data_IF_956915806859
#
_entry.id   IF_956915806859
#
_cell.length_a   1.000
_cell.length_b   1.000
_cell.length_c   1.000
_cell.angle_alpha   90.00
_cell.angle_beta   90.00
_cell.angle_gamma   90.00
#
_symmetry.space_group_name_H-M   'P 1'
#
loop_
_entity.id
_entity.type
_entity.pdbx_description
1 polymer ?
#
# COMPACT_ATOMS: atom_id res chain seq x y z
N UNK A 1 6.00 16.55 -0.98
CA UNK A 1 7.45 16.40 -0.24
C UNK A 1 8.14 15.00 -0.84
N UNK A 2 8.91 14.82 -1.44
CA UNK A 2 9.67 13.58 -1.65
C UNK A 2 11.28 13.59 -0.92
N UNK A 3 10.87 12.13 -0.67
CA UNK A 3 12.22 11.98 0.51
C UNK A 3 13.39 11.51 -0.41
N UNK A 4 14.60 12.42 0.14
CA UNK A 4 15.51 11.77 -0.65
C UNK A 4 16.42 10.84 0.22
N UNK A 5 16.35 9.49 -0.37
CA UNK A 5 16.49 8.12 0.57
C UNK A 5 18.14 8.31 0.36
N UNK A 6 18.84 9.07 -0.36
CA UNK A 6 20.35 9.07 -0.04
C UNK A 6 21.08 9.32 1.28
N UNK A 7 20.14 10.86 1.22
CA UNK A 7 19.95 11.76 2.77
C UNK A 7 20.16 10.65 3.91
N UNK A 8 18.72 9.95 3.77
CA UNK A 8 18.57 9.38 4.72
C UNK A 8 19.59 8.63 5.01
N UNK A 9 19.77 7.06 4.54
CA UNK A 9 20.65 6.25 4.41
C UNK A 9 22.21 6.55 5.23
N UNK A 10 22.48 7.96 4.68
CA UNK A 10 23.98 8.90 5.25
C UNK A 10 24.08 9.04 6.78
N UNK A 11 23.26 9.00 7.71
CA UNK A 11 22.66 10.16 8.90
C UNK A 11 21.67 8.87 9.79
N UNK A 12 22.50 8.64 10.67
CA UNK A 12 22.27 7.36 11.62
C UNK A 12 20.73 8.17 11.98
N UNK A 13 21.33 9.41 12.64
CA UNK A 13 20.16 10.45 13.57
C UNK A 13 18.86 10.77 12.42
N UNK A 14 18.75 10.62 11.32
CA UNK A 14 17.74 10.49 10.48
C UNK A 14 16.89 9.39 10.27
N UNK A 15 17.34 8.15 10.36
CA UNK A 15 16.76 6.94 10.33
C UNK A 15 15.61 7.05 11.25
N UNK A 16 15.98 6.71 12.53
CA UNK A 16 14.78 6.53 13.48
C UNK A 16 13.98 7.53 13.15
N UNK A 17 13.55 8.74 13.15
CA UNK A 17 12.28 9.23 13.09
C UNK A 17 11.82 9.11 11.52
N UNK A 18 12.80 8.83 10.22
CA UNK A 18 12.08 8.33 9.08
C UNK A 18 11.37 6.48 9.07
N UNK A 19 11.72 5.78 9.79
CA UNK A 19 11.35 4.60 10.01
C UNK A 19 10.09 4.43 11.22
N UNK A 20 9.70 5.74 12.05
CA UNK A 20 8.85 5.61 12.77
C UNK A 20 7.22 6.07 11.64
N UNK A 21 7.96 7.39 11.24
CA UNK A 21 6.73 8.36 9.98
C UNK A 21 6.67 7.38 9.01
N UNK A 22 7.17 6.21 8.71
CA UNK A 22 6.99 5.47 7.53
C UNK A 22 5.63 4.24 8.03
N UNK A 23 5.99 3.67 9.35
CA UNK A 23 5.96 2.70 10.35
C UNK A 23 4.39 2.94 10.54
N UNK A 24 4.22 4.38 11.24
CA UNK A 24 2.90 4.71 11.83
C UNK A 24 1.96 5.15 10.11
N UNK A 25 2.56 5.87 9.11
CA UNK A 25 1.56 6.18 8.20
C UNK A 25 1.06 4.79 7.19
N UNK A 26 2.03 3.55 7.09
CA UNK A 26 1.87 2.79 6.77
C UNK A 26 0.84 1.42 7.45
N UNK A 27 0.73 2.13 8.77
CA UNK A 27 -0.25 0.92 9.57
C UNK A 27 -1.48 1.86 9.22
N UNK A 28 -1.81 3.06 9.43
CA UNK A 28 -3.18 3.70 9.49
C UNK A 28 -3.36 3.47 8.43
N UNK A 29 -2.69 3.72 6.91
CA UNK A 29 -3.12 3.77 5.67
C UNK A 29 -3.50 1.62 5.21
N UNK A 30 -3.11 0.95 6.00
CA UNK A 30 -2.93 -0.60 5.38
C UNK A 30 -4.09 -0.77 6.50
N UNK A 31 -4.33 0.00 7.67
CA UNK A 31 -5.87 -0.46 8.44
C UNK A 31 -6.94 0.05 7.90
N UNK A 32 -6.87 1.31 6.93
CA UNK A 32 -8.03 1.91 6.04
C UNK A 32 -8.11 0.67 5.22
N UNK A 33 -6.86 0.69 4.46
CA UNK A 33 -7.58 -0.25 3.72
C UNK A 33 -8.26 -1.71 3.20
N UNK A 34 -7.41 -2.54 4.51
CA UNK A 34 -8.31 -3.72 5.27
C UNK A 34 -9.84 -3.35 5.79
N UNK A 35 -10.24 -2.20 6.02
CA UNK A 35 -11.82 -2.01 6.69
C UNK A 35 -12.76 -2.42 5.40
N UNK A 36 -11.80 -0.84 4.26
CA UNK A 36 -12.21 -1.07 3.53
C UNK A 36 -12.52 -2.46 2.62
N UNK A 37 -11.84 -3.17 2.34
CA UNK A 37 -11.84 -4.55 1.70
C UNK A 37 -12.91 -5.45 2.32
N UNK A 38 -12.72 -5.51 3.87
CA UNK A 38 -13.57 -5.94 4.48
C UNK A 38 -14.94 -5.47 4.40
N UNK A 39 -15.23 -4.51 4.66
CA UNK A 39 -16.79 -3.64 4.24
C UNK A 39 -17.45 -4.50 3.16
N UNK A 40 -16.60 -4.63 1.96
CA UNK A 40 -17.52 -5.16 0.89
C UNK A 40 -17.66 -6.76 1.10
N UNK A 41 -18.43 -7.25 1.89
CA UNK A 41 -19.16 -8.67 1.77
C UNK A 41 -20.56 -8.18 0.52
N UNK A 42 -19.57 -8.78 -0.52
CA UNK A 42 -20.55 -9.14 -1.74
C UNK A 42 -20.43 -7.86 -2.83
N UNK A 43 -20.64 -6.93 -2.72
CA UNK A 43 -20.51 -6.04 -3.87
C UNK A 43 -19.40 -4.85 -4.50
N UNK A 44 -19.07 -5.46 -5.53
CA UNK A 44 -18.24 -5.23 -6.94
C UNK A 44 -17.26 -4.48 -6.02
N UNK A 45 -15.69 -4.91 -6.96
CA UNK A 45 -14.49 -4.55 -6.35
C UNK A 45 -14.04 -3.29 -6.88
N UNK A 46 -14.92 -2.82 -7.35
CA UNK A 46 -14.86 -1.06 -7.32
C UNK A 46 -16.43 -0.22 -6.45
N UNK A 47 -15.85 0.11 -5.78
CA UNK A 47 -16.67 1.11 -4.71
C UNK A 47 -15.95 2.58 -4.64
N UNK A 48 -16.33 3.91 -4.61
CA UNK A 48 -15.31 4.83 -4.31
C UNK A 48 -15.22 5.06 -3.00
N UNK A 49 -15.25 4.43 -2.04
CA UNK A 49 -14.63 4.19 -0.84
C UNK A 49 -13.30 3.53 -0.91
N UNK A 50 -13.32 2.32 -1.78
CA UNK A 50 -12.18 2.10 -1.51
C UNK A 50 -11.34 2.26 -2.94
N UNK A 51 -11.48 2.99 -3.67
CA UNK A 51 -10.59 3.34 -4.70
C UNK A 51 -9.91 4.56 -4.12
N UNK A 52 -10.58 5.55 -3.28
CA UNK A 52 -9.88 5.98 -2.37
C UNK A 52 -8.90 6.08 -1.69
N UNK A 53 -8.78 4.61 -0.98
CA UNK A 53 -8.33 4.12 0.40
C UNK A 53 -7.16 3.54 -0.43
N UNK A 54 -7.26 3.02 -1.89
CA UNK A 54 -6.18 2.39 -2.96
C UNK A 54 -5.21 3.38 -3.46
N UNK A 55 -5.81 4.39 -3.76
CA UNK A 55 -5.29 5.73 -4.24
C UNK A 55 -3.93 6.07 -3.10
N UNK A 56 -4.61 6.00 -2.25
CA UNK A 56 -4.24 6.74 -0.89
C UNK A 56 -2.90 5.96 -0.56
N UNK A 57 -2.85 4.83 -0.51
CA UNK A 57 -1.87 3.80 -0.18
C UNK A 57 -0.76 3.45 -1.27
N UNK A 58 -1.26 3.88 -3.01
CA UNK A 58 -0.61 3.47 -4.04
C UNK A 58 0.57 4.52 -4.08
N UNK A 59 -0.12 5.96 -3.78
CA UNK A 59 0.62 7.05 -3.44
C UNK A 59 2.06 7.12 -2.39
N UNK A 60 1.34 6.74 -0.93
CA UNK A 60 2.32 6.13 -0.24
C UNK A 60 3.63 5.10 -0.62
N UNK A 61 3.25 4.11 -1.05
CA UNK A 61 4.09 3.28 -1.55
C UNK A 61 4.87 3.97 -3.02
N UNK A 62 4.47 4.56 -3.73
CA UNK A 62 5.40 4.91 -4.85
C UNK A 62 6.03 6.41 -3.63
N UNK A 63 5.95 6.82 -2.87
CA UNK A 63 6.60 7.57 -2.41
C UNK A 63 8.10 7.03 -1.72
N UNK A 64 8.09 5.76 -1.09
CA UNK A 64 9.04 4.74 -0.65
C UNK A 64 9.71 3.83 -1.82
N UNK A 65 8.88 3.79 -3.16
CA UNK A 65 10.00 3.46 -3.99
C UNK A 65 9.35 1.71 -4.47
N UNK A 66 8.09 1.71 -4.07
CA UNK A 66 7.69 0.07 -3.82
C UNK A 66 6.62 0.28 -5.48
N UNK A 67 7.75 0.21 -6.66
CA UNK A 67 6.97 0.61 -8.07
C UNK A 67 6.27 -0.88 -8.39
N UNK A 68 6.23 -2.54 -7.72
CA UNK A 68 5.58 -3.44 -7.89
C UNK A 68 4.43 -3.51 -7.32
N UNK A 69 4.57 -3.01 -6.04
CA UNK A 69 3.43 -3.25 -5.49
C UNK A 69 2.09 -1.74 -5.89
N UNK A 70 2.89 -0.88 -6.37
CA UNK A 70 1.71 0.28 -6.74
C UNK A 70 1.71 0.29 -8.06
N UNK A 71 1.96 -0.55 -8.94
CA UNK A 71 1.16 -1.13 -9.98
C UNK A 71 0.33 -2.06 -9.85
N UNK A 72 0.49 -2.75 -8.88
CA UNK A 72 -0.54 -4.18 -8.45
C UNK A 72 -1.80 -3.09 -8.07
N UNK A 73 -1.48 -1.95 -6.98
CA UNK A 73 -2.56 -1.11 -6.73
C UNK A 73 -3.36 -0.25 -8.14
N UNK A 74 -2.75 0.00 -8.85
CA UNK A 74 -3.23 0.63 -10.30
C UNK A 74 -4.07 -0.54 -11.15
N UNK A 75 -3.45 -1.54 -11.12
CA UNK A 75 -4.34 -3.08 -11.87
C UNK A 75 -5.61 -3.24 -11.24
N UNK A 76 -5.54 -2.37 -9.46
CA UNK A 76 -6.63 -3.05 -8.76
C UNK A 76 -7.87 -2.03 -8.98
N UNK A 77 -7.34 -0.56 -9.50
CA UNK A 77 -8.32 0.71 -9.47
C UNK A 77 -8.86 0.29 -11.37
N UNK A 78 -7.88 -0.17 -12.35
CA UNK A 78 -8.91 -0.51 -13.35
C UNK A 78 -9.17 -1.52 -13.75
N UNK A 79 -9.15 -2.46 -12.54
CA UNK A 79 -10.32 -3.88 -12.42
C UNK A 79 -11.32 -3.43 -12.87
N UNK A 80 -12.05 -3.59 -14.00
CA UNK A 80 -13.68 -3.14 -13.97
C UNK A 80 -14.18 -4.44 -13.53
N UNK A 81 -14.30 -5.56 -12.95
CA UNK A 81 -14.57 -6.80 -12.61
C UNK A 81 -15.52 -6.48 -11.79
N UNK A 82 -16.96 -6.15 -12.07
CA UNK A 82 -18.75 -6.38 -11.97
C UNK A 82 -18.66 -7.27 -11.82
N UNK A 83 -18.82 -8.53 -10.91
CA UNK A 83 -19.53 -9.46 -10.84
C UNK A 83 -19.00 -10.51 -10.44
N UNK A 84 -16.99 -10.70 -10.46
CA UNK A 84 -16.66 -11.81 -9.78
C UNK A 84 -15.83 -11.53 -8.61
N UNK A 85 -16.75 -11.82 -7.71
CA UNK A 85 -16.49 -11.34 -5.97
C UNK A 85 -15.45 -12.74 -5.61
N UNK A 86 -15.23 -13.56 -6.17
CA UNK A 86 -13.72 -14.54 -6.24
C UNK A 86 -12.76 -13.87 -6.56
N UNK A 87 -12.59 -13.39 -8.15
CA UNK A 87 -11.43 -12.87 -8.59
C UNK A 87 -10.96 -11.45 -7.74
N UNK A 88 -12.13 -10.72 -7.17
CA UNK A 88 -11.87 -9.42 -6.50
C UNK A 88 -10.98 -9.60 -4.63
N UNK A 89 -11.77 -10.65 -4.31
CA UNK A 89 -11.08 -11.24 -3.17
C UNK A 89 -10.08 -11.70 -3.64
N UNK A 90 -9.71 -12.45 -4.42
CA UNK A 90 -7.86 -12.75 -4.81
C UNK A 90 -7.41 -12.11 -5.25
N UNK A 91 -7.52 -10.60 -5.62
CA UNK A 91 -6.74 -9.83 -6.09
C UNK A 91 -6.24 -8.74 -5.04
N UNK A 92 -7.23 -8.35 -3.45
CA UNK A 92 -7.22 -7.98 -2.51
C UNK A 92 -6.40 -8.47 -1.74
N UNK A 93 -6.49 -9.94 -1.75
CA UNK A 93 -5.47 -11.13 -0.58
C UNK A 93 -4.07 -10.60 -1.51
N UNK A 94 -4.13 -10.51 -2.43
CA UNK A 94 -2.56 -10.59 -3.66
C UNK A 94 -2.03 -9.32 -2.71
N UNK A 95 -2.98 -8.03 -3.24
CA UNK A 95 -2.22 -6.88 -2.61
C UNK A 95 -2.17 -6.86 -1.38
N UNK A 96 -2.81 -7.28 -0.49
CA UNK A 96 -1.79 -7.31 1.00
C UNK A 96 -0.94 -7.87 1.47
N UNK A 97 -0.61 -9.24 0.97
CA UNK A 97 0.44 -10.22 0.92
C UNK A 97 1.46 -9.23 -0.14
N UNK A 98 1.73 -8.74 -1.16
CA UNK A 98 2.66 -7.31 -1.54
C UNK A 98 2.91 -6.19 -0.96
N UNK A 99 1.89 -5.70 -0.18
CA UNK A 99 1.99 -5.25 1.21
C UNK A 99 2.55 -5.39 2.04
N UNK A 100 2.85 -6.20 2.52
CA UNK A 100 3.44 -7.23 3.60
C UNK A 100 5.38 -7.11 2.90
N UNK A 101 4.96 -7.83 1.62
CA UNK A 101 6.44 -7.77 1.38
C UNK A 101 7.23 -6.40 1.26
N UNK A 102 6.65 -5.68 0.64
CA UNK A 102 7.06 -4.24 0.64
C UNK A 102 7.78 -3.57 1.79
N UNK A 103 6.69 -3.73 2.74
CA UNK A 103 7.42 -3.36 4.18
C UNK A 103 8.26 -4.10 4.71
N UNK A 104 8.51 -5.18 4.31
CA UNK A 104 9.48 -5.81 4.90
C UNK A 104 10.69 -6.20 4.18
N UNK A 105 10.87 -5.40 2.75
CA UNK A 105 12.01 -5.29 1.40
C UNK A 105 12.23 -3.20 2.46
N UNK A 106 11.32 -2.23 2.53
CA UNK A 106 12.15 -1.22 3.05
C UNK A 106 12.81 -1.21 4.08
N UNK A 107 11.86 -1.85 5.14
CA UNK A 107 12.39 -2.31 6.22
C UNK A 107 13.72 -2.72 6.33
N UNK A 108 14.07 -3.65 5.58
CA UNK A 108 15.36 -4.69 5.51
C UNK A 108 16.77 -3.40 4.27
N UNK A 109 16.28 -1.92 3.69
CA UNK A 109 16.89 -1.09 3.61
C UNK A 109 17.67 -0.35 4.28
N UNK A 110 16.66 -0.31 5.33
CA UNK A 110 17.78 0.47 6.43
C UNK A 110 18.88 -0.22 7.77
N UNK A 111 19.24 -1.21 6.98
CA UNK A 111 20.17 -1.58 7.87
C UNK A 111 21.65 -2.65 7.24
#
# INVERSE_FOLDING_TARGET
>A
MVIDFNNVLTNCNTIVPVTTLFLDRYTCLLTNLKTAFKGRRLQICKNSIVSNHVAEMKEFVIEFGGLQTANLLAEYEMSSSIGDACACKNMEDRILNELNVFKECWLSMLC
#
